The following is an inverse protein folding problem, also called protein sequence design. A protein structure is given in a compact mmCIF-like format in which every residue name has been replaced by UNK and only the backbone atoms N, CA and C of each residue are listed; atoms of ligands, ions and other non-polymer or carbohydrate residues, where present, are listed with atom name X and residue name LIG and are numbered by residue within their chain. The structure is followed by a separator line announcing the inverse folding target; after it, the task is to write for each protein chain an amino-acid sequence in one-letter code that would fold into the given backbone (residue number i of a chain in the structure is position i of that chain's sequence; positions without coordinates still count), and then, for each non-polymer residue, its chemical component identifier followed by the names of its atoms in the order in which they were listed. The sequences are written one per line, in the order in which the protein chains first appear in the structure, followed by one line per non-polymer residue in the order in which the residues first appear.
data_IF_829872235733
#
_entry.id   IF_829872235733
#
_cell.length_a   1.000
_cell.length_b   1.000
_cell.length_c   1.000
_cell.angle_alpha   90.00
_cell.angle_beta   90.00
_cell.angle_gamma   90.00
#
_symmetry.space_group_name_H-M   'P 1'
#
loop_
_entity.id
_entity.type
_entity.pdbx_description
1 polymer ?
#
# COMPACT_ATOMS: atom_id res chain seq x y z
N UNK A 1 -9.85 0.91 18.09
CA UNK A 1 -10.16 -0.75 18.45
C UNK A 1 -11.30 -1.07 17.65
N UNK A 2 -12.17 -0.42 16.93
CA UNK A 2 -13.75 -1.19 16.44
C UNK A 2 -13.23 -2.24 15.39
N UNK A 3 -12.14 -1.47 14.73
CA UNK A 3 -11.99 -2.65 13.31
C UNK A 3 -11.27 -4.07 13.78
N UNK A 4 -10.51 -3.64 14.99
CA UNK A 4 -9.92 -5.20 15.26
C UNK A 4 -11.06 -5.79 16.15
N UNK A 5 -11.65 -5.84 16.84
CA UNK A 5 -12.83 -6.49 17.59
C UNK A 5 -14.12 -7.00 16.44
N UNK A 6 -14.38 -6.16 15.47
CA UNK A 6 -15.40 -6.09 14.34
C UNK A 6 -15.61 -8.12 13.93
N UNK A 7 -17.03 -8.91 14.23
CA UNK A 7 -16.32 -10.04 13.56
C UNK A 7 -17.52 -10.12 12.35
N UNK A 8 -17.75 -8.82 11.59
CA UNK A 8 -18.29 -8.49 10.73
C UNK A 8 -16.92 -8.06 9.31
N UNK A 9 -17.63 -8.13 7.84
CA UNK A 9 -17.00 -7.04 6.89
C UNK A 9 -16.11 -5.83 7.87
N UNK A 10 -15.49 -5.13 7.07
CA UNK A 10 -14.86 -4.00 7.94
C UNK A 10 -15.50 -2.69 7.16
N UNK A 11 -16.99 -3.11 7.05
CA UNK A 11 -17.21 -2.08 6.53
C UNK A 11 -17.42 -0.68 7.33
N UNK A 12 -17.34 0.54 6.51
CA UNK A 12 -17.53 2.16 8.05
C UNK A 12 -19.25 1.36 8.75
N UNK A 13 -20.40 1.16 7.84
CA UNK A 13 -21.48 0.85 9.02
C UNK A 13 -20.90 -0.13 9.94
N UNK A 14 -20.24 -0.90 9.67
CA UNK A 14 -20.38 -2.49 10.41
C UNK A 14 -19.38 -1.50 11.84
N UNK A 15 -18.15 -0.75 11.56
CA UNK A 15 -17.35 0.11 12.20
C UNK A 15 -18.18 0.95 13.24
N UNK A 16 -18.78 1.99 13.09
CA UNK A 16 -19.99 2.73 13.63
C UNK A 16 -20.64 1.99 14.35
N UNK A 17 -21.31 0.60 13.81
CA UNK A 17 -22.02 0.62 14.70
C UNK A 17 -21.39 -0.36 16.07
N UNK A 18 -20.05 -0.74 15.59
CA UNK A 18 -19.23 -1.95 16.85
C UNK A 18 -18.84 -0.74 17.76
N UNK A 19 -18.74 0.66 17.20
CA UNK A 19 -18.20 1.80 18.51
C UNK A 19 -19.75 2.25 19.03
N UNK A 20 -21.06 1.47 19.23
CA UNK A 20 -22.23 1.77 19.77
C UNK A 20 -22.51 3.46 18.85
N UNK A 21 -22.33 3.72 17.71
CA UNK A 21 -23.15 4.67 17.20
C UNK A 21 -24.22 4.54 16.04
N UNK A 22 -24.90 3.26 16.82
CA UNK A 22 -26.00 2.87 15.37
C UNK A 22 -27.13 3.86 14.80
N UNK A 23 -27.60 4.37 16.07
CA UNK A 23 -28.77 5.85 16.00
C UNK A 23 -28.23 7.38 16.17
N UNK A 24 -27.13 7.28 15.78
CA UNK A 24 -26.47 8.75 15.80
C UNK A 24 -25.89 9.03 13.97
N UNK A 25 -26.05 9.87 13.84
CA UNK A 25 -25.90 10.86 12.48
C UNK A 25 -24.79 10.17 12.09
N UNK A 26 -24.55 9.45 10.71
CA UNK A 26 -22.94 8.97 10.13
C UNK A 26 -22.48 9.89 9.44
N UNK A 27 -22.96 11.15 8.75
CA UNK A 27 -22.72 11.73 7.96
C UNK A 27 -21.11 12.32 8.19
N UNK A 28 -21.09 12.55 9.54
CA UNK A 28 -19.10 13.04 9.75
C UNK A 28 -18.35 11.95 9.41
N UNK A 29 -18.88 10.65 9.38
CA UNK A 29 -17.84 9.60 9.63
C UNK A 29 -17.96 9.27 7.94
N UNK A 30 -19.09 9.16 7.53
CA UNK A 30 -19.28 9.20 5.39
C UNK A 30 -18.20 9.91 5.21
N UNK A 31 -18.50 11.65 5.34
CA UNK A 31 -17.69 12.18 4.93
C UNK A 31 -15.89 12.54 4.97
N UNK A 32 -15.54 11.61 6.42
CA UNK A 32 -13.76 11.29 6.35
C UNK A 32 -13.49 10.53 5.31
N UNK A 33 -14.12 9.20 4.73
CA UNK A 33 -13.94 8.45 3.54
C UNK A 33 -14.44 9.01 2.59
N UNK A 34 -15.28 9.48 2.24
CA UNK A 34 -15.75 10.27 0.41
C UNK A 34 -14.79 11.47 0.07
N UNK A 35 -14.36 12.29 1.15
CA UNK A 35 -13.18 13.56 0.92
C UNK A 35 -11.43 13.24 0.78
N UNK A 36 -11.03 13.59 0.08
CA UNK A 36 -9.79 13.76 0.69
C UNK A 36 -9.55 14.43 1.59
N UNK A 37 -9.23 14.08 2.86
CA UNK A 37 -8.85 14.91 3.89
C UNK A 37 -7.86 14.07 4.70
N UNK A 38 -7.36 12.93 4.58
CA UNK A 38 -6.36 12.62 5.31
C UNK A 38 -4.81 12.17 4.42
N UNK A 39 -3.51 13.06 4.67
CA UNK A 39 -2.60 12.91 4.05
C UNK A 39 -2.00 11.43 4.74
N UNK A 40 -2.13 10.28 3.41
CA UNK A 40 -1.17 9.15 4.58
C UNK A 40 0.20 9.44 4.30
N UNK A 41 0.40 10.32 3.49
CA UNK A 41 2.23 10.14 4.07
C UNK A 41 2.61 11.01 5.29
N UNK A 42 1.97 11.86 5.91
CA UNK A 42 2.22 12.60 6.75
C UNK A 42 1.45 11.64 7.75
N UNK A 43 1.21 10.93 7.37
CA UNK A 43 1.07 9.85 9.02
C UNK A 43 2.01 8.88 8.70
N UNK A 44 2.92 8.50 7.57
CA UNK A 44 3.76 7.56 7.28
C UNK A 44 4.80 8.22 8.16
N UNK A 45 5.03 9.71 7.72
CA UNK A 45 6.17 10.27 7.83
C UNK A 45 6.48 10.07 9.53
N UNK A 46 5.23 10.36 10.40
CA UNK A 46 4.93 10.80 11.88
C UNK A 46 5.80 9.35 12.25
N UNK A 47 5.17 8.40 11.66
CA UNK A 47 5.41 6.63 12.30
C UNK A 47 6.87 6.62 12.22
N UNK A 48 7.44 7.00 10.76
CA UNK A 48 8.72 6.74 10.45
C UNK A 48 10.20 7.51 11.59
N UNK A 49 9.51 8.83 11.90
CA UNK A 49 10.20 9.59 12.39
C UNK A 49 10.02 8.89 14.31
N UNK A 50 8.85 8.17 14.35
CA UNK A 50 8.99 7.69 16.09
C UNK A 50 9.60 6.19 15.88
N UNK A 51 10.05 5.21 14.58
CA UNK A 51 11.12 4.29 14.61
C UNK A 51 12.04 4.75 14.36
N UNK A 52 12.37 6.04 14.13
CA UNK A 52 13.75 6.47 13.70
C UNK A 52 14.52 7.22 15.58
N UNK A 53 13.25 8.21 15.95
CA UNK A 53 13.57 8.33 17.23
C UNK A 53 13.99 7.30 18.42
N UNK A 54 13.30 5.99 18.29
CA UNK A 54 13.31 4.97 19.30
C UNK A 54 14.52 3.79 18.79
N UNK A 55 15.00 4.22 17.60
CA UNK A 55 16.50 3.25 17.58
C UNK A 55 17.53 3.88 17.66
N UNK A 56 18.58 2.95 18.37
CA UNK A 56 19.73 3.46 18.64
C UNK A 56 20.30 3.99 17.06
N UNK A 57 21.56 4.85 17.62
CA UNK A 57 21.68 5.75 16.52
C UNK A 57 23.18 4.52 15.44
N UNK A 58 23.51 3.97 16.19
CA UNK A 58 24.07 2.73 15.28
C UNK A 58 23.25 1.22 14.63
N UNK A 59 22.21 1.66 15.11
CA UNK A 59 21.31 0.22 14.51
C UNK A 59 20.57 0.77 13.45
N UNK A 60 21.34 -0.19 12.19
CA UNK A 60 20.69 -0.44 11.05
C UNK A 60 19.15 -0.26 11.13
N UNK A 61 18.56 0.68 10.12
CA UNK A 61 16.71 0.70 10.32
C UNK A 61 16.76 -0.38 8.90
N UNK A 62 16.08 -1.43 9.75
CA UNK A 62 15.34 -2.63 8.41
C UNK A 62 14.46 -2.58 8.04
N UNK A 63 14.02 -2.57 6.96
CA UNK A 63 12.72 -2.46 5.75
C UNK A 63 12.25 -3.32 5.17
N UNK A 64 11.06 -4.12 4.94
CA UNK A 64 10.80 -4.68 4.04
C UNK A 64 10.10 -4.58 2.89
N UNK A 65 10.18 -4.81 1.91
CA UNK A 65 9.18 -4.40 0.84
C UNK A 65 8.60 -5.40 0.13
N UNK A 66 7.29 -5.41 0.19
CA UNK A 66 6.43 -6.14 -0.48
C UNK A 66 5.28 -5.74 -1.24
N UNK A 67 4.61 -6.23 -2.38
CA UNK A 67 3.16 -5.85 -3.10
C UNK A 67 2.03 -6.65 -2.63
N UNK A 68 0.98 -6.23 -2.77
CA UNK A 68 -0.56 -6.39 -2.33
C UNK A 68 -1.12 -6.40 -3.14
N UNK A 69 -1.99 -7.08 -3.49
CA UNK A 69 -3.43 -6.79 -4.36
C UNK A 69 -4.99 -7.05 -3.68
N UNK A 70 -5.26 -6.05 -3.42
CA UNK A 70 -6.48 -5.75 -3.31
C UNK A 70 -7.56 -6.11 -4.42
N UNK A 71 -8.28 -7.02 -3.95
CA UNK A 71 -9.41 -7.31 -4.83
C UNK A 71 -10.81 -6.08 -4.40
N UNK A 72 -11.04 -5.85 -5.97
CA UNK A 72 -12.17 -4.81 -5.89
C UNK A 72 -12.82 -5.13 -7.18
N UNK A 73 -14.50 -4.96 -7.29
CA UNK A 73 -15.34 -5.32 -8.19
C UNK A 73 -16.09 -4.32 -8.61
N UNK A 74 -15.76 -2.94 -8.32
CA UNK A 74 -16.41 -1.70 -8.61
C UNK A 74 -15.95 -1.67 -9.85
N UNK A 75 -16.53 -1.21 -11.20
CA UNK A 75 -16.31 -1.19 -12.56
C UNK A 75 -15.58 0.42 -13.11
N UNK A 76 -15.86 1.61 -11.62
CA UNK A 76 -15.15 2.81 -12.29
C UNK A 76 -14.14 3.38 -10.82
N UNK A 77 -13.56 1.97 -10.26
CA UNK A 77 -12.42 2.53 -9.30
C UNK A 77 -11.15 2.38 -10.29
N UNK A 78 -10.22 3.86 -9.55
CA UNK A 78 -9.81 4.13 -10.87
C UNK A 78 -8.31 2.69 -10.04
N UNK A 79 -7.61 2.84 -11.43
CA UNK A 79 -6.43 1.71 -11.19
C UNK A 79 -6.85 0.30 -10.78
N UNK A 80 -8.29 0.16 -10.60
CA UNK A 80 -8.36 -1.72 -11.16
C UNK A 80 -8.25 -2.23 -12.24
N UNK A 81 -7.74 -2.91 -12.25
CA UNK A 81 -7.48 -4.57 -13.47
C UNK A 81 -7.51 -5.55 -13.56
N UNK A 82 -7.60 -6.51 -14.42
CA UNK A 82 -7.54 -7.95 -13.89
C UNK A 82 -5.81 -8.06 -13.99
N UNK A 83 -5.60 -9.17 -12.68
CA UNK A 83 -3.86 -9.21 -12.47
C UNK A 83 -4.03 -10.65 -11.87
N UNK A 84 -2.77 -11.15 -12.27
CA UNK A 84 -3.03 -12.63 -12.08
C UNK A 84 -2.61 -12.57 -10.50
N UNK A 85 -3.47 -13.45 -9.64
CA UNK A 85 -3.50 -13.86 -8.46
C UNK A 85 -2.24 -14.52 -8.09
N UNK A 86 -1.33 -13.69 -7.40
CA UNK A 86 -0.15 -14.34 -6.64
C UNK A 86 -0.65 -15.63 -5.71
N UNK A 87 -1.70 -15.46 -5.23
CA UNK A 87 -1.81 -16.49 -4.53
C UNK A 87 -2.41 -18.14 -4.76
N UNK A 88 -2.43 -17.58 -6.32
CA UNK A 88 -3.25 -18.82 -6.87
C UNK A 88 -2.07 -19.90 -7.09
N UNK A 89 -2.65 -21.18 -7.94
CA UNK A 89 -1.65 -22.17 -8.45
C UNK A 89 -0.82 -21.92 -9.37
N UNK A 90 0.39 -22.51 -9.09
CA UNK A 90 1.73 -22.01 -9.94
C UNK A 90 1.30 -22.56 -11.56
N UNK A 91 0.77 -23.62 -11.68
CA UNK A 91 0.34 -24.24 -13.24
C UNK A 91 -1.15 -23.50 -13.57
N UNK A 92 -1.96 -22.75 -13.21
CA UNK A 92 -3.33 -22.33 -13.18
C UNK A 92 -2.98 -20.80 -13.81
N UNK A 93 -3.44 -20.02 -14.46
CA UNK A 93 -3.49 -18.92 -14.92
C UNK A 93 -5.24 -18.23 -13.86
N UNK A 94 -5.15 -18.29 -12.69
CA UNK A 94 -5.78 -17.35 -12.40
C UNK A 94 -5.73 -15.82 -12.54
N UNK A 95 -6.78 -14.93 -12.84
CA UNK A 95 -6.84 -13.46 -12.57
C UNK A 95 -8.05 -13.23 -11.91
N UNK A 96 -7.64 -12.28 -10.94
CA UNK A 96 -8.63 -11.22 -9.99
C UNK A 96 -8.42 -9.92 -10.42
N UNK A 97 -9.15 -9.50 -10.29
CA UNK A 97 -9.85 -7.90 -10.34
C UNK A 97 -9.22 -7.08 -9.17
N UNK A 98 -8.58 -6.23 -9.18
CA UNK A 98 -7.71 -5.38 -8.01
C UNK A 98 -7.14 -4.65 -8.20
N UNK A 99 -6.91 -3.70 -7.26
CA UNK A 99 -5.62 -2.53 -7.18
C UNK A 99 -4.84 -3.05 -6.59
N UNK A 100 -3.11 -2.85 -7.47
CA UNK A 100 -1.82 -3.11 -6.69
C UNK A 100 -1.23 -2.28 -5.91
N UNK A 101 -0.88 -2.40 -4.87
CA UNK A 101 -0.08 -1.33 -4.27
C UNK A 101 1.13 -2.12 -3.56
N UNK A 102 2.23 -1.56 -3.49
CA UNK A 102 3.43 -1.24 -3.12
C UNK A 102 3.64 -1.13 -1.53
N UNK A 103 3.96 -1.98 -0.71
CA UNK A 103 4.09 -1.65 0.96
C UNK A 103 5.65 -1.41 0.95
N UNK A 104 6.03 -0.57 2.55
CA UNK A 104 7.63 -0.32 2.92
C UNK A 104 7.06 -0.35 4.00
N UNK A 105 7.83 -1.43 4.75
CA UNK A 105 7.41 -1.72 6.47
C UNK A 105 8.53 -1.64 7.08
N UNK A 106 9.08 -0.89 7.91
CA UNK A 106 9.78 -0.96 8.68
C UNK A 106 10.16 -1.23 10.06
N UNK A 107 11.34 -2.47 10.44
CA UNK A 107 11.29 -3.08 11.68
C UNK A 107 11.38 -2.22 12.86
N UNK A 108 10.07 -2.72 14.26
CA UNK A 108 10.21 -1.79 15.11
C UNK A 108 11.27 -2.76 16.38
N UNK A 109 12.02 -2.93 16.48
CA UNK A 109 12.68 -3.83 18.19
C UNK A 109 11.66 -3.90 19.19
N UNK A 110 11.21 -5.12 19.18
CA UNK A 110 10.02 -5.32 20.77
C UNK A 110 11.33 -6.03 21.73
N UNK A 111 10.26 -6.09 22.78
CA UNK A 111 10.91 -6.65 24.50
C UNK A 111 11.20 -8.04 23.53
N UNK A 112 12.76 -8.60 24.10
CA UNK A 112 12.87 -10.27 23.91
C UNK A 112 13.47 -10.53 22.61
N UNK A 113 13.91 -9.51 21.65
CA UNK A 113 14.46 -9.46 20.60
C UNK A 113 13.62 -9.86 19.50
N UNK A 114 12.28 -9.67 19.56
CA UNK A 114 11.27 -9.85 17.77
C UNK A 114 10.86 -8.75 17.44
N UNK A 115 11.47 -8.51 16.79
CA UNK A 115 10.96 -7.00 15.46
C UNK A 115 9.56 -7.05 14.98
N UNK A 116 8.64 -6.41 14.80
CA UNK A 116 7.47 -6.18 14.60
C UNK A 116 7.65 -5.00 13.49
N UNK A 117 7.51 -5.47 11.91
CA UNK A 117 7.28 -4.67 11.03
C UNK A 117 5.87 -3.96 10.50
N UNK A 118 5.69 -2.16 10.83
CA UNK A 118 5.60 -1.44 10.85
C UNK A 118 4.83 -0.50 9.78
N UNK A 119 4.21 -0.82 9.38
CA UNK A 119 3.68 0.09 7.85
C UNK A 119 4.14 1.84 7.71
N UNK A 120 5.52 1.69 6.76
CA UNK A 120 5.98 3.11 6.89
C UNK A 120 5.70 4.08 5.64
N UNK A 121 5.20 3.22 4.37
CA UNK A 121 4.37 3.57 3.17
C UNK A 121 3.70 2.62 2.75
N UNK A 122 2.61 3.12 2.17
CA UNK A 122 1.67 2.18 1.36
C UNK A 122 0.87 3.30 -0.09
N UNK A 123 1.99 2.72 -0.94
CA UNK A 123 1.75 3.70 -2.23
C UNK A 123 0.53 2.96 -3.15
N UNK A 124 -0.03 3.27 -4.09
CA UNK A 124 -0.81 2.50 -5.41
C UNK A 124 0.19 2.78 -6.49
N UNK A 125 0.15 1.33 -6.63
CA UNK A 125 0.65 1.19 -8.62
C UNK A 125 -0.01 0.53 -9.37
N UNK A 126 -0.70 1.55 -10.21
CA UNK A 126 -1.61 1.57 -11.02
C UNK A 126 -0.99 0.92 -12.30
N UNK A 127 -1.67 0.01 -13.32
CA UNK A 127 -0.91 -0.60 -14.32
C UNK A 127 -1.85 0.38 -15.14
N UNK A 128 -1.40 1.07 -16.27
CA UNK A 128 -2.14 1.70 -17.57
C UNK A 128 -3.48 0.77 -17.88
N UNK A 129 -4.43 1.45 -18.76
CA UNK A 129 -5.39 0.86 -19.20
C UNK A 129 -5.00 0.29 -20.69
N UNK A 130 -4.86 -0.97 -21.10
CA UNK A 130 -4.70 -1.29 -21.99
C UNK A 130 -5.75 -0.85 -23.25
N UNK A 131 -5.11 -0.14 -24.42
CA UNK A 131 -5.51 0.37 -25.83
C UNK A 131 -6.60 -0.76 -26.06
N UNK A 132 -7.50 -0.41 -26.54
CA UNK A 132 -8.39 -1.16 -27.55
C UNK A 132 -8.03 -1.44 -28.79
N UNK A 133 -8.51 -2.68 -28.98
CA UNK A 133 -8.08 -2.98 -30.62
C UNK A 133 -7.79 -2.04 -32.18
N UNK A 134 -8.59 -1.40 -32.06
CA UNK A 134 -8.96 0.13 -32.46
C UNK A 134 -7.89 1.22 -32.51
N UNK A 135 -6.83 0.98 -31.11
CA UNK A 135 -5.99 2.31 -31.11
C UNK A 135 -5.16 2.38 -31.78
N UNK A 136 -4.85 4.14 -31.76
CA UNK A 136 -3.59 4.06 -32.80
C UNK A 136 -2.30 3.64 -32.46
N UNK A 137 -1.31 3.84 -33.26
CA UNK A 137 -0.45 3.59 -32.82
C UNK A 137 0.41 4.86 -31.33
N UNK A 138 -0.14 6.11 -31.76
CA UNK A 138 0.45 6.91 -30.91
C UNK A 138 0.08 6.60 -29.32
N UNK A 139 -0.79 5.75 -29.29
CA UNK A 139 -1.85 5.77 -28.52
C UNK A 139 -1.14 4.13 -27.85
N UNK A 140 -0.73 3.14 -28.40
CA UNK A 140 -0.33 2.29 -28.11
C UNK A 140 1.34 2.51 -27.78
N UNK A 141 2.68 3.38 -28.33
CA UNK A 141 3.50 4.13 -27.96
C UNK A 141 3.40 4.41 -26.68
N UNK A 142 2.10 5.43 -25.99
CA UNK A 142 2.31 5.95 -25.05
C UNK A 142 1.60 4.70 -23.75
N UNK A 143 1.05 4.07 -23.99
CA UNK A 143 0.55 2.85 -22.72
C UNK A 143 2.07 2.19 -23.14
N UNK A 144 2.87 1.69 -23.49
CA UNK A 144 4.09 0.94 -23.83
C UNK A 144 5.22 1.85 -22.40
N UNK A 145 5.18 3.07 -23.26
CA UNK A 145 5.95 4.10 -21.86
C UNK A 145 5.52 4.17 -20.82
N UNK A 146 3.86 4.55 -20.70
CA UNK A 146 3.46 4.56 -19.14
C UNK A 146 3.43 3.02 -18.46
N UNK A 147 3.56 2.20 -19.07
CA UNK A 147 3.48 0.39 -18.87
C UNK A 147 5.14 0.49 -18.11
N UNK A 148 6.22 0.78 -18.79
CA UNK A 148 7.32 0.91 -18.68
C UNK A 148 7.72 1.34 -17.09
N UNK A 149 7.15 2.72 -17.12
CA UNK A 149 7.57 3.17 -15.70
C UNK A 149 6.53 3.29 -14.29
N UNK A 150 5.70 2.66 -15.20
CA UNK A 150 4.42 1.94 -13.76
C UNK A 150 4.79 0.39 -13.34
N UNK A 151 5.88 0.08 -13.67
CA UNK A 151 6.54 -1.52 -13.44
C UNK A 151 6.64 -1.45 -12.43
N UNK A 152 6.18 -2.53 -11.52
CA UNK A 152 6.30 -2.79 -9.64
C UNK A 152 7.90 -2.48 -9.41
N UNK A 153 8.83 -3.10 -9.95
CA UNK A 153 10.06 -2.75 -9.85
C UNK A 153 10.63 -1.18 -10.10
N UNK A 154 10.08 -0.28 -10.34
CA UNK A 154 9.99 0.59 -10.85
C UNK A 154 9.03 1.69 -9.62
N UNK A 155 8.46 1.31 -9.31
CA UNK A 155 7.67 1.94 -8.53
C UNK A 155 8.19 1.60 -6.89
N UNK A 156 8.41 0.21 -7.12
CA UNK A 156 9.40 -0.28 -5.92
C UNK A 156 10.63 0.52 -5.30
N UNK A 157 11.39 0.74 -5.91
CA UNK A 157 12.84 1.44 -6.12
C UNK A 157 12.45 2.49 -5.78
N UNK A 158 11.45 3.64 -6.47
CA UNK A 158 11.51 5.21 -5.88
C UNK A 158 10.45 5.20 -4.53
N UNK A 159 9.84 4.00 -3.90
CA UNK A 159 9.55 3.97 -2.72
C UNK A 159 10.88 3.68 -1.65
N UNK A 160 11.66 3.32 -1.99
CA UNK A 160 12.98 2.75 -1.11
C UNK A 160 13.88 3.61 -1.03
N UNK A 161 14.10 4.33 -2.53
CA UNK A 161 14.58 6.18 -2.81
C UNK A 161 14.12 7.17 -1.56
N UNK A 162 12.55 7.15 -1.84
CA UNK A 162 12.37 8.17 -0.89
C UNK A 162 12.49 7.97 0.60
N UNK A 163 12.42 6.56 0.88
CA UNK A 163 12.67 6.08 2.31
C UNK A 163 13.93 6.48 2.95
N UNK A 164 14.82 6.23 2.21
CA UNK A 164 16.12 6.80 1.92
C UNK A 164 16.55 8.13 2.33
N UNK A 165 15.71 9.03 1.38
CA UNK A 165 15.87 10.10 1.80
C UNK A 165 15.25 11.22 2.70
N UNK A 166 14.33 10.12 3.23
CA UNK A 166 13.46 10.68 4.50
C UNK A 166 14.41 10.07 5.53
N UNK A 167 15.89 9.09 5.71
CA UNK A 167 16.44 9.12 6.79
C UNK A 167 17.42 10.11 7.23
N UNK A 168 18.27 10.26 8.24
CA UNK A 168 19.31 11.26 8.09
C UNK A 168 20.59 9.75 7.35
N UNK A 169 21.17 10.67 7.13
CA UNK A 169 22.79 10.79 6.30
C UNK A 169 23.17 9.42 6.97
N UNK A 170 23.73 9.08 8.10
CA UNK A 170 24.35 8.34 8.95
C UNK A 170 23.55 6.70 9.19
N UNK A 171 22.12 7.06 9.02
CA UNK A 171 21.48 6.08 9.22
C UNK A 171 21.63 5.03 8.02
N UNK A 172 22.47 3.56 8.06
CA UNK A 172 22.60 2.69 7.14
C UNK A 172 21.00 2.24 7.21
N UNK A 173 20.45 1.97 6.18
CA UNK A 173 19.44 1.07 5.43
C UNK A 173 19.30 -0.07 5.10
N UNK A 174 19.27 -1.24 5.47
CA UNK A 174 19.16 -2.74 4.57
C UNK A 174 17.22 -2.85 4.47
N UNK A 175 17.55 -3.08 3.19
CA UNK A 175 15.94 -3.94 2.61
C UNK A 175 15.96 -4.86 2.28
N UNK A 176 14.99 -5.41 2.58
CA UNK A 176 14.81 -6.97 2.33
C UNK A 176 13.43 -7.00 1.49
N UNK A 177 13.42 -7.88 0.68
CA UNK A 177 12.40 -8.33 -0.01
C UNK A 177 12.26 -9.53 -0.38
N UNK A 178 11.01 -10.20 -0.88
CA UNK A 178 10.87 -11.93 -1.76
C UNK A 178 11.39 -11.23 -2.90
N UNK A 179 12.14 -12.52 -3.53
CA UNK A 179 12.95 -12.12 -4.80
C UNK A 179 11.44 -13.01 -6.00
N UNK A 180 10.57 -12.49 -6.04
CA UNK A 180 9.72 -13.11 -6.78
C UNK A 180 9.58 -12.59 -7.88
#
# INVERSE_FOLDING_TARGET
MAALVSPCRGTLTSLICMCGRAQQDWTADYRLYSRDRVNPAGLFSTVLHEIETNLPATTPLVAAIDDTLVRKTGGKIDGVGWKRDPLGPAFQTNLVRGQRYVQLSAAWPGQGGQARMIPVDFTHAPMPPKPGKKATPELVEEYKEKKKQQRLNVVALARIQQLRQALPEARQLVVAGDGG
#
